data_IF_352915154332
#
_entry.id   IF_352915154332
#
_cell.length_a   1.000
_cell.length_b   1.000
_cell.length_c   1.000
_cell.angle_alpha   90.00
_cell.angle_beta   90.00
_cell.angle_gamma   90.00
#
_symmetry.space_group_name_H-M   'P 1'
#
loop_
_entity.id
_entity.type
_entity.pdbx_description
1 polymer ?
#
# COMPACT_ATOMS: atom_id res chain seq x y z
N UNK A 1 3.99 -12.35 10.60
CA UNK A 1 3.09 -11.41 9.89
C UNK A 1 3.88 -10.27 9.45
N UNK A 2 3.40 -9.91 8.44
CA UNK A 2 4.06 -8.85 6.90
C UNK A 2 4.06 -7.67 8.13
N UNK A 3 5.06 -6.88 7.81
CA UNK A 3 5.18 -5.49 8.99
C UNK A 3 6.19 -4.82 7.63
N UNK A 4 6.23 -3.00 7.31
CA UNK A 4 6.80 -2.57 6.85
C UNK A 4 7.34 -1.79 7.82
N UNK A 5 8.92 -1.49 8.04
CA UNK A 5 9.17 -0.54 9.22
C UNK A 5 9.49 1.31 8.97
N UNK A 6 8.81 1.61 9.84
CA UNK A 6 8.02 3.10 9.84
C UNK A 6 8.89 3.55 10.98
N UNK A 7 9.51 4.71 10.74
CA UNK A 7 9.54 5.85 12.20
C UNK A 7 8.47 6.18 12.84
N UNK A 8 8.89 7.26 13.90
CA UNK A 8 7.92 7.78 14.64
C UNK A 8 7.06 8.87 14.11
N UNK A 9 7.58 8.93 13.00
CA UNK A 9 7.26 10.23 12.07
C UNK A 9 5.94 9.82 10.67
N UNK A 10 5.56 8.21 10.98
CA UNK A 10 5.02 7.75 10.12
C UNK A 10 5.89 7.45 8.63
N UNK A 11 7.21 7.81 8.91
CA UNK A 11 8.05 7.34 7.54
C UNK A 11 7.85 6.19 7.16
N UNK A 12 8.12 5.15 5.76
CA UNK A 12 8.19 4.27 6.11
C UNK A 12 9.81 4.08 5.49
N UNK A 13 10.36 3.33 6.17
CA UNK A 13 12.48 3.42 6.25
C UNK A 13 12.63 2.59 5.31
N UNK A 14 11.91 1.48 4.25
CA UNK A 14 12.15 0.62 2.95
C UNK A 14 12.99 1.54 2.09
N UNK A 15 14.07 1.10 1.57
CA UNK A 15 14.33 1.44 0.09
C UNK A 15 13.65 1.18 -1.11
N UNK A 16 12.89 1.32 -2.00
CA UNK A 16 12.60 0.79 -3.06
C UNK A 16 12.91 0.88 -4.42
N UNK A 17 13.53 -0.29 -5.13
CA UNK A 17 13.95 0.13 -6.79
C UNK A 17 15.59 0.36 -6.18
N UNK A 18 16.34 0.52 -7.56
CA UNK A 18 17.83 0.72 -7.86
C UNK A 18 17.82 1.42 -9.18
N UNK A 19 19.01 1.72 -9.11
CA UNK A 19 19.62 2.82 -10.70
C UNK A 19 19.08 1.87 -11.73
N UNK A 20 19.54 0.45 -11.83
CA UNK A 20 19.54 -0.71 -13.04
C UNK A 20 17.90 -0.97 -13.17
N UNK A 21 16.84 -1.15 -11.83
CA UNK A 21 15.65 -1.29 -11.88
C UNK A 21 15.07 -0.25 -10.86
N UNK A 22 14.57 0.57 -11.56
CA UNK A 22 13.84 1.83 -10.65
C UNK A 22 12.51 1.84 -10.11
N UNK A 23 12.51 0.62 -10.20
CA UNK A 23 10.75 0.17 -9.19
C UNK A 23 10.98 -1.08 -8.12
N UNK A 24 10.11 -0.94 -7.14
CA UNK A 24 10.41 -2.43 -6.45
C UNK A 24 8.92 -3.15 -7.02
N UNK A 25 8.56 -4.76 -6.50
CA UNK A 25 7.22 -4.57 -7.22
C UNK A 25 6.61 -5.54 -5.83
N UNK A 26 5.32 -5.69 -5.58
CA UNK A 26 4.75 -6.57 -4.07
C UNK A 26 3.99 -6.88 -4.54
N UNK A 27 3.42 -8.15 -4.16
CA UNK A 27 2.36 -8.27 -3.96
C UNK A 27 1.98 -8.44 -2.26
N UNK A 28 1.08 -8.01 -2.39
CA UNK A 28 0.59 -7.38 -0.71
C UNK A 28 -0.94 -8.26 -0.73
N UNK A 29 -0.82 -9.03 0.08
CA UNK A 29 -1.50 -10.24 0.70
C UNK A 29 -2.02 -9.41 1.79
N UNK A 30 -3.11 -8.24 1.90
CA UNK A 30 -3.26 -7.88 3.27
C UNK A 30 -4.07 -8.73 3.90
N UNK A 31 -4.80 -9.81 3.58
CA UNK A 31 -5.15 -11.05 4.59
C UNK A 31 -4.00 -11.20 5.41
N UNK A 32 -2.89 -11.46 4.99
CA UNK A 32 -1.47 -11.92 6.20
C UNK A 32 -0.98 -10.66 7.10
N UNK A 33 -1.68 -9.04 6.83
CA UNK A 33 -1.28 -8.62 7.72
C UNK A 33 -1.99 -8.26 9.21
N UNK A 34 -1.75 -7.78 10.41
CA UNK A 34 -2.27 -7.46 12.00
C UNK A 34 -3.43 -6.96 11.61
N UNK A 35 -4.77 -7.51 11.82
CA UNK A 35 -5.90 -6.75 11.44
C UNK A 35 -6.35 -6.37 9.70
N UNK A 36 -5.17 -7.42 8.99
CA UNK A 36 -5.88 -7.24 7.63
C UNK A 36 -5.63 -5.75 7.02
N UNK A 37 -4.57 -5.06 8.14
CA UNK A 37 -4.20 -3.70 7.47
C UNK A 37 -2.46 -3.28 7.34
N UNK A 38 -2.32 -2.52 6.14
CA UNK A 38 -1.26 -1.95 6.31
C UNK A 38 -1.41 -1.50 6.44
N UNK A 39 -0.56 -0.46 7.77
CA UNK A 39 -0.42 1.08 8.26
C UNK A 39 -0.52 2.30 7.73
N UNK A 40 -0.75 3.34 7.86
CA UNK A 40 -0.83 4.72 8.16
C UNK A 40 1.21 4.92 8.01
N UNK A 41 1.43 4.92 6.62
CA UNK A 41 3.09 5.52 6.44
C UNK A 41 3.37 6.65 4.55
N UNK A 42 4.20 7.33 5.10
CA UNK A 42 4.32 8.02 4.14
C UNK A 42 6.13 7.72 3.41
N UNK A 43 6.11 7.64 2.22
CA UNK A 43 7.62 7.79 1.69
C UNK A 43 7.39 8.74 0.25
N UNK A 44 8.55 9.69 -0.01
CA UNK A 44 8.73 10.12 -1.70
C UNK A 44 8.63 9.80 -2.45
N UNK A 45 8.45 8.29 -2.67
CA UNK A 45 8.03 7.52 -4.11
C UNK A 45 6.90 7.52 -4.15
N UNK A 46 6.41 7.77 -5.73
CA UNK A 46 5.52 7.55 -5.82
C UNK A 46 5.02 6.22 -6.49
N UNK A 47 3.74 5.74 -5.71
CA UNK A 47 3.43 3.87 -5.68
C UNK A 47 1.96 3.98 -6.64
N UNK A 48 2.05 2.76 -7.45
CA UNK A 48 1.03 2.26 -7.78
C UNK A 48 0.09 1.00 -7.24
N UNK A 49 -0.98 1.07 -6.29
CA UNK A 49 -1.70 0.05 -5.92
C UNK A 49 -2.86 -0.11 -6.64
N UNK A 50 -2.91 -1.49 -6.48
CA UNK A 50 -4.39 -2.43 -6.90
C UNK A 50 -4.86 -3.12 -6.28
N UNK A 51 -6.27 -3.55 -6.17
CA UNK A 51 -6.87 -4.38 -5.46
C UNK A 51 -7.58 -5.54 -6.89
N UNK A 52 -7.14 -7.07 -5.94
CA UNK A 52 -7.52 -8.15 -6.58
C UNK A 52 -8.02 -8.93 -5.69
N UNK A 53 -9.11 -9.57 -6.15
CA UNK A 53 -9.98 -10.43 -4.73
C UNK A 53 -10.94 -10.15 -4.43
N UNK A 54 -11.17 -8.47 -3.85
CA UNK A 54 -11.66 -8.32 -3.29
C UNK A 54 -11.97 -6.63 -3.21
N UNK A 55 -12.68 -5.95 -2.48
CA UNK A 55 -13.09 -4.69 -2.13
C UNK A 55 -12.14 -3.92 -0.79
N UNK A 56 -11.07 -2.89 -0.78
CA UNK A 56 -10.55 -2.33 0.12
C UNK A 56 -10.73 -0.47 0.27
N UNK A 57 -10.77 -0.22 1.29
CA UNK A 57 -10.73 0.70 2.29
C UNK A 57 -9.68 1.08 2.32
N UNK A 58 -9.00 2.59 1.50
CA UNK A 58 -7.82 2.94 1.36
C UNK A 58 -8.14 4.80 2.50
N UNK A 59 -6.79 4.90 2.62
CA UNK A 59 -6.63 6.28 3.12
C UNK A 59 -5.68 6.52 2.31
N UNK A 60 -5.61 8.15 1.72
CA UNK A 60 -5.18 8.95 1.30
C UNK A 60 -4.92 10.43 1.67
N UNK A 61 -4.44 11.06 2.56
CA UNK A 61 -4.08 12.00 3.21
C UNK A 61 -5.35 11.96 4.43
N UNK A 62 -6.36 13.21 4.12
CA UNK A 62 -7.28 13.09 4.83
C UNK A 62 -8.59 11.99 4.41
N UNK A 63 -8.66 11.50 3.45
CA UNK A 63 -9.70 11.07 2.75
C UNK A 63 -10.11 9.63 2.67
N UNK A 64 -10.66 8.77 2.70
CA UNK A 64 -10.84 7.77 3.42
C UNK A 64 -11.89 7.30 1.87
N UNK A 65 -11.04 6.30 1.09
CA UNK A 65 -11.97 5.90 -0.44
C UNK A 65 -12.13 4.68 -0.60
N UNK A 66 -13.28 3.83 -1.00
CA UNK A 66 -13.54 2.42 -1.08
C UNK A 66 -13.08 2.34 -2.36
N UNK A 67 -12.19 1.36 -2.31
CA UNK A 67 -11.96 1.31 -3.42
C UNK A 67 -12.22 -0.52 -4.17
N UNK A 68 -13.07 -0.29 -5.15
CA UNK A 68 -13.43 -1.49 -6.02
C UNK A 68 -12.47 -2.91 -6.42
N UNK A 69 -13.00 -4.03 -6.29
CA UNK A 69 -12.26 -5.13 -7.16
C UNK A 69 -11.88 -4.57 -8.15
N UNK A 70 -10.40 -4.94 -8.93
CA UNK A 70 -10.15 -4.83 -9.96
C UNK A 70 -9.71 -3.13 -10.44
N UNK A 71 -10.39 -2.22 -9.04
CA UNK A 71 -9.07 -0.98 -9.23
C UNK A 71 -8.42 -0.36 -8.86
N UNK A 72 -7.49 0.71 -9.25
CA UNK A 72 -6.68 0.74 -8.88
C UNK A 72 -5.95 2.31 -8.66
N UNK A 73 -4.87 2.82 -7.80
CA UNK A 73 -5.03 4.01 -7.60
C UNK A 73 -3.51 4.53 -7.84
N UNK A 74 -3.22 5.83 -8.01
CA UNK A 74 -1.89 6.31 -7.98
C UNK A 74 -1.74 7.18 -6.97
N UNK A 75 -0.80 7.30 -5.59
CA UNK A 75 -0.38 7.53 -4.49
C UNK A 75 0.58 8.65 -5.00
N UNK A 76 0.40 9.97 -4.85
CA UNK A 76 1.62 10.87 -4.97
C UNK A 76 2.17 10.22 -3.58
N UNK A 77 4.22 11.11 -3.84
CA UNK A 77 4.81 11.41 -3.01
C UNK A 77 4.07 11.90 -1.89
N UNK A 78 5.19 11.72 -0.68
CA UNK A 78 4.81 12.02 0.67
C UNK A 78 3.22 12.22 1.14
N UNK A 79 2.34 11.70 0.25
CA UNK A 79 0.39 11.48 1.05
C UNK A 79 0.95 10.27 1.94
N UNK A 80 0.37 10.76 2.93
CA UNK A 80 0.00 9.86 4.13
C UNK A 80 -1.08 8.96 3.76
N UNK A 81 -0.72 7.33 3.67
CA UNK A 81 -1.84 6.67 3.01
C UNK A 81 -1.51 5.27 3.86
N UNK A 82 -2.83 3.99 3.55
CA UNK A 82 -3.19 2.97 4.25
C UNK A 82 -3.83 2.42 3.87
N UNK A 83 -4.23 1.05 3.90
CA UNK A 83 -4.74 -0.14 3.66
C UNK A 83 -5.50 -1.07 4.32
N UNK A 84 -6.89 -1.31 4.22
CA UNK A 84 -7.55 -2.14 4.70
C UNK A 84 -8.31 -2.94 4.06
N UNK A 85 -8.86 -4.28 4.17
CA UNK A 85 -9.25 -5.52 3.63
C UNK A 85 -10.92 -4.75 3.95
N UNK A 86 -11.71 -4.52 3.15
CA UNK A 86 -13.23 -4.28 3.49
C UNK A 86 -13.78 -5.27 4.15
N UNK A 87 -14.04 -6.34 3.69
CA UNK A 87 -14.60 -7.95 4.24
C UNK A 87 -13.51 -8.81 4.62
N UNK A 88 -13.46 -9.06 5.93
CA UNK A 88 -12.15 -9.81 6.50
C UNK A 88 -12.47 -11.68 6.02
N UNK A 89 -13.33 -11.83 5.32
CA UNK A 89 -13.84 -13.51 4.49
C UNK A 89 -12.78 -13.69 3.51
N UNK A 90 -12.62 -12.21 2.83
CA UNK A 90 -11.81 -13.08 1.58
C UNK A 90 -10.56 -12.59 1.60
N UNK A 91 -10.04 -13.26 0.56
CA UNK A 91 -8.13 -13.34 0.31
C UNK A 91 -8.25 -12.03 -0.35
N UNK A 92 -7.50 -10.79 0.17
CA UNK A 92 -7.19 -9.41 -1.43
C UNK A 92 -6.23 -9.24 -1.41
N UNK A 93 -5.42 -9.47 -2.71
CA UNK A 93 -3.99 -9.30 -2.99
C UNK A 93 -4.14 -8.17 -3.59
N UNK A 94 -3.11 -7.70 -4.03
CA UNK A 94 -2.49 -6.52 -4.40
C UNK A 94 -0.98 -6.39 -4.63
N UNK A 95 -1.01 -6.10 -6.23
CA UNK A 95 -0.33 -5.70 -6.68
C UNK A 95 0.64 -4.32 -6.41
N UNK A 96 1.49 -4.07 -6.39
CA UNK A 96 2.29 -2.47 -5.90
C UNK A 96 3.23 -2.51 -6.30
N UNK A 97 3.49 -1.18 -7.30
CA UNK A 97 4.89 -1.07 -7.61
C UNK A 97 4.76 0.41 -6.99
N UNK A 98 6.05 0.69 -6.06
CA UNK A 98 6.68 1.40 -5.61
C UNK A 98 8.03 2.11 -6.35
N UNK A 99 7.79 2.87 -7.19
CA UNK A 99 9.04 3.89 -7.80
C UNK A 99 10.24 4.44 -7.21
N UNK A 100 11.23 4.34 -7.99
CA UNK A 100 12.54 4.84 -7.00
C UNK A 100 12.51 6.40 -7.31
N UNK A 101 12.88 7.04 -5.77
CA UNK A 101 13.15 8.63 -6.16
C UNK A 101 14.00 8.87 -7.39
#
# INVERSE_FOLDING_TARGET
MKQIPIDEKMRELTQHGSEDFPIEYYLDELFLFPEQTLPLHWHPELEFWKAEGGDNLIQIGSETIFLKDQSAVLIHPDVLHGFRQADPSQQLYCPNIVFKE
#
